data_IF_970642675674
#
_entry.id   IF_970642675674
#
_cell.length_a   1.000
_cell.length_b   1.000
_cell.length_c   1.000
_cell.angle_alpha   90.00
_cell.angle_beta   90.00
_cell.angle_gamma   90.00
#
_symmetry.space_group_name_H-M   'P 1'
#
loop_
_entity.id
_entity.type
_entity.pdbx_description
1 polymer ?
#
# COMPACT_ATOMS: atom_id res chain seq x y z
N UNK A 1 -0.55 64.41 -43.27
CA UNK A 1 -0.38 64.81 -41.90
C UNK A 1 -2.26 63.80 -41.74
N UNK A 2 -2.56 63.56 -41.39
CA UNK A 2 -2.19 62.33 -39.98
C UNK A 2 -3.07 62.68 -38.80
N UNK A 3 -3.78 61.90 -38.75
CA UNK A 3 -3.83 60.92 -37.53
C UNK A 3 -5.65 60.34 -37.66
N UNK A 4 -5.68 58.98 -37.77
CA UNK A 4 -6.09 57.76 -36.68
C UNK A 4 -7.36 58.28 -35.44
N UNK A 5 -8.45 57.49 -36.03
CA UNK A 5 -8.94 56.91 -34.67
C UNK A 5 -10.47 56.12 -34.98
N UNK A 6 -10.49 55.25 -34.90
CA UNK A 6 -10.91 54.11 -33.72
C UNK A 6 -12.92 53.89 -34.57
N UNK A 7 -13.56 52.77 -34.91
CA UNK A 7 -14.60 52.56 -34.58
C UNK A 7 -14.87 51.80 -33.42
N UNK A 8 -15.95 51.71 -32.81
CA UNK A 8 -15.69 50.50 -31.55
C UNK A 8 -16.85 49.54 -32.47
N UNK A 9 -16.06 48.19 -31.66
CA UNK A 9 -16.23 46.74 -31.82
C UNK A 9 -17.21 46.42 -31.09
N UNK A 10 -18.63 46.14 -30.97
CA UNK A 10 -19.73 45.76 -30.22
C UNK A 10 -18.36 43.51 -29.86
N UNK A 11 -18.29 43.43 -28.89
CA UNK A 11 -18.60 41.90 -28.67
C UNK A 11 -18.68 41.99 -27.14
N UNK A 12 -18.92 41.94 -26.11
CA UNK A 12 -18.85 41.63 -24.82
C UNK A 12 -18.69 40.05 -24.52
N UNK A 13 -17.80 39.22 -24.80
CA UNK A 13 -17.63 37.97 -24.76
C UNK A 13 -18.46 37.53 -23.22
N UNK A 14 -19.57 36.95 -22.54
CA UNK A 14 -19.73 36.68 -21.41
C UNK A 14 -19.66 35.74 -21.65
N UNK A 15 -18.48 35.29 -20.48
CA UNK A 15 -17.75 34.27 -19.46
C UNK A 15 -18.94 33.31 -19.63
N UNK A 16 -19.01 31.94 -19.29
CA UNK A 16 -20.50 31.33 -19.45
C UNK A 16 -19.14 30.21 -18.23
N UNK A 17 -19.25 30.76 -17.38
CA UNK A 17 -18.34 29.81 -16.17
C UNK A 17 -19.46 29.28 -15.76
N UNK A 18 -20.06 27.87 -16.14
CA UNK A 18 -20.62 27.02 -15.64
C UNK A 18 -20.51 25.72 -15.54
N UNK A 19 -20.43 25.28 -14.67
CA UNK A 19 -20.83 24.09 -13.62
C UNK A 19 -20.14 22.42 -14.39
N UNK A 20 -18.66 23.26 -14.63
CA UNK A 20 -17.55 21.37 -15.34
C UNK A 20 -17.43 21.31 -13.89
N UNK A 21 -17.27 21.61 -12.31
CA UNK A 21 -16.35 21.52 -10.91
C UNK A 21 -16.44 20.76 -10.55
N UNK A 22 -17.40 19.79 -10.34
CA UNK A 22 -18.34 18.77 -8.81
C UNK A 22 -18.35 17.44 -9.36
N UNK A 23 -18.03 17.11 -10.67
CA UNK A 23 -18.18 15.72 -11.18
C UNK A 23 -16.66 15.13 -11.58
N UNK A 24 -15.41 15.54 -10.88
CA UNK A 24 -14.21 15.20 -11.09
C UNK A 24 -13.81 14.66 -9.72
N UNK A 25 -14.63 14.56 -8.74
CA UNK A 25 -14.00 14.71 -7.24
C UNK A 25 -14.26 12.53 -7.26
N UNK A 26 -15.14 12.28 -7.68
CA UNK A 26 -15.59 11.09 -6.95
C UNK A 26 -14.88 9.63 -7.62
N UNK A 27 -13.45 9.57 -7.82
CA UNK A 27 -13.05 8.52 -7.94
C UNK A 27 -11.28 8.33 -7.58
N UNK A 28 -11.33 8.35 -6.07
CA UNK A 28 -10.43 8.07 -5.29
C UNK A 28 -10.63 6.67 -4.67
N UNK A 29 -9.71 6.03 -4.87
CA UNK A 29 -9.95 4.72 -4.18
C UNK A 29 -10.06 4.74 -2.63
N UNK A 30 -11.27 4.32 -2.35
CA UNK A 30 -11.66 4.38 -0.92
C UNK A 30 -11.24 3.21 -0.31
N UNK A 31 -9.86 4.00 0.65
CA UNK A 31 -9.56 3.21 1.77
C UNK A 31 -10.87 3.47 3.21
N UNK A 32 -11.60 2.66 3.03
CA UNK A 32 -12.31 2.74 4.37
C UNK A 32 -11.38 2.28 5.68
N UNK A 33 -11.67 3.45 6.27
CA UNK A 33 -10.10 3.65 7.32
C UNK A 33 -10.93 2.25 8.72
N UNK A 34 -12.08 2.03 8.57
CA UNK A 34 -12.89 1.11 9.86
C UNK A 34 -12.53 -0.13 9.46
N UNK A 35 -12.88 -0.76 7.74
CA UNK A 35 -12.91 -1.66 7.65
C UNK A 35 -11.21 -2.01 7.06
N UNK A 36 -10.39 -1.30 7.22
CA UNK A 36 -8.90 -1.79 6.85
C UNK A 36 -8.39 -1.80 8.42
N UNK A 37 -8.77 -0.51 9.31
CA UNK A 37 -8.17 -0.94 10.81
C UNK A 37 -8.91 -2.70 11.21
N UNK A 38 -9.77 -2.70 11.29
CA UNK A 38 -10.23 -4.20 12.02
C UNK A 38 -9.80 -5.13 11.02
N UNK A 39 -9.92 -5.42 9.39
CA UNK A 39 -9.18 -6.43 8.90
C UNK A 39 -8.03 -6.51 8.58
N UNK A 40 -6.96 -5.38 9.41
CA UNK A 40 -5.30 -5.40 9.20
C UNK A 40 -4.75 -6.55 10.13
N UNK A 41 -4.87 -6.52 11.27
CA UNK A 41 -4.13 -7.39 12.45
C UNK A 41 -4.54 -8.77 11.68
N UNK A 42 -5.58 -9.43 11.39
CA UNK A 42 -5.06 -10.72 10.74
C UNK A 42 -4.95 -11.10 9.58
N UNK A 43 -4.66 -9.96 8.33
CA UNK A 43 -4.18 -9.93 7.80
C UNK A 43 -1.90 -10.02 7.54
N UNK A 44 -1.37 -9.27 8.95
CA UNK A 44 -0.73 -8.90 9.16
C UNK A 44 -0.22 -10.35 9.97
N UNK A 45 -1.25 -10.91 11.05
CA UNK A 45 -0.93 -12.54 11.12
C UNK A 45 -0.68 -13.46 10.20
N UNK A 46 -1.83 -13.36 9.19
CA UNK A 46 -1.70 -14.16 8.15
C UNK A 46 -0.24 -13.89 7.32
N UNK A 47 0.36 -12.83 7.02
CA UNK A 47 1.31 -12.33 6.49
C UNK A 47 2.45 -13.37 7.27
N UNK A 48 2.59 -13.21 8.30
CA UNK A 48 3.50 -13.29 9.26
C UNK A 48 3.82 -15.27 9.30
N UNK A 49 2.67 -15.85 9.67
CA UNK A 49 2.43 -17.04 9.31
C UNK A 49 3.37 -17.37 7.75
N UNK A 50 3.17 -16.67 6.37
CA UNK A 50 3.21 -17.25 5.42
C UNK A 50 4.66 -17.05 5.39
N UNK A 51 5.49 -15.96 5.52
CA UNK A 51 7.06 -15.53 5.60
C UNK A 51 7.52 -16.42 6.38
N UNK A 52 7.04 -16.65 7.72
CA UNK A 52 7.69 -17.76 9.05
C UNK A 52 7.96 -19.07 7.80
N UNK A 53 6.81 -19.50 7.29
CA UNK A 53 6.85 -20.87 6.63
C UNK A 53 7.53 -20.54 5.06
N UNK A 54 8.08 -19.49 4.60
CA UNK A 54 8.75 -19.43 3.74
C UNK A 54 10.03 -19.52 3.67
N UNK A 55 10.53 -19.09 5.27
CA UNK A 55 11.96 -19.21 5.93
C UNK A 55 12.45 -20.40 5.73
N UNK A 56 13.73 -20.41 5.09
CA UNK A 56 14.57 -21.17 5.59
C UNK A 56 15.36 -21.51 6.81
N UNK A 57 15.22 -21.02 7.53
CA UNK A 57 15.81 -20.61 8.82
C UNK A 57 14.86 -21.15 10.13
N UNK A 58 15.84 -22.54 10.89
CA UNK A 58 14.74 -22.22 11.83
C UNK A 58 15.41 -21.78 13.47
N UNK A 59 15.99 -21.08 13.03
CA UNK A 59 16.63 -19.85 13.96
C UNK A 59 15.41 -18.92 14.56
N UNK A 60 15.59 -19.17 16.15
CA UNK A 60 14.35 -18.59 16.84
C UNK A 60 14.84 -17.04 16.95
N UNK A 61 16.10 -16.63 16.69
CA UNK A 61 16.54 -14.88 16.84
C UNK A 61 16.17 -14.44 15.69
N UNK A 62 16.18 -15.17 14.66
CA UNK A 62 15.01 -14.59 13.05
C UNK A 62 14.26 -14.00 13.45
N UNK A 63 13.26 -13.24 12.93
CA UNK A 63 12.34 -12.39 12.66
C UNK A 63 12.05 -12.33 11.43
N UNK A 64 10.42 -12.45 11.10
CA UNK A 64 10.01 -11.11 10.09
C UNK A 64 9.59 -10.33 10.41
N UNK A 65 9.97 -9.07 10.22
CA UNK A 65 9.60 -7.88 10.22
C UNK A 65 9.14 -6.84 8.81
N UNK A 66 7.50 -6.66 9.55
CA UNK A 66 6.70 -6.28 7.64
C UNK A 66 5.73 -5.20 7.98
N UNK A 67 6.26 -3.94 7.35
CA UNK A 67 4.71 -3.03 6.89
C UNK A 67 3.95 -3.15 6.21
N UNK A 68 3.10 -2.43 6.24
CA UNK A 68 2.11 -2.38 5.43
C UNK A 68 1.10 -1.32 5.11
N UNK A 69 0.96 -0.69 3.65
CA UNK A 69 0.63 0.40 3.66
C UNK A 69 -1.27 -0.06 2.41
N UNK A 70 -2.63 0.28 3.59
CA UNK A 70 -3.58 -0.11 2.26
C UNK A 70 -3.66 0.85 1.55
N UNK A 71 -3.93 0.41 0.24
CA UNK A 71 -4.11 1.42 -1.04
C UNK A 71 -5.69 1.36 -1.47
N UNK A 72 -6.56 0.75 -1.31
CA UNK A 72 -7.83 0.28 -1.23
C UNK A 72 -8.71 -0.55 -0.24
N UNK A 73 -9.81 -0.57 -0.17
CA UNK A 73 -10.61 -1.22 0.26
C UNK A 73 -11.76 -1.37 -0.94
N UNK A 74 -12.23 -2.70 -1.02
CA UNK A 74 -13.15 -3.17 -1.86
C UNK A 74 -14.17 -4.19 -1.61
N UNK A 75 -15.78 -3.40 -1.23
CA UNK A 75 -16.84 -4.37 -1.22
C UNK A 75 -16.69 -6.02 -2.15
N UNK A 76 -17.15 -6.98 -2.09
CA UNK A 76 -17.68 -8.05 -2.32
C UNK A 76 -18.48 -8.77 -2.17
N UNK A 77 -19.60 -8.60 -2.19
CA UNK A 77 -20.93 -9.13 -1.57
C UNK A 77 -20.46 -9.02 -0.03
N UNK A 78 -20.94 -10.19 0.73
CA UNK A 78 -20.17 -9.97 1.88
C UNK A 78 -19.21 -10.08 2.48
N UNK A 79 -18.19 -10.02 1.28
CA UNK A 79 -16.40 -9.70 1.59
C UNK A 79 -16.10 -8.58 1.21
N UNK A 80 -14.55 -8.60 1.51
CA UNK A 80 -13.94 -7.33 1.40
C UNK A 80 -12.92 -7.47 0.50
N UNK A 81 -12.39 -6.92 -0.25
CA UNK A 81 -11.16 -6.82 -0.72
C UNK A 81 -10.58 -6.11 -0.49
N UNK A 82 -9.15 -6.28 0.37
CA UNK A 82 -8.17 -5.20 0.80
C UNK A 82 -6.79 -5.11 -0.05
N UNK A 83 -6.96 -4.33 -0.92
CA UNK A 83 -5.34 -4.09 -1.66
C UNK A 83 -4.51 -3.30 -0.84
N UNK A 84 -3.44 -4.01 -1.34
CA UNK A 84 -2.11 -3.49 -0.05
C UNK A 84 -1.30 -3.43 -0.92
N UNK A 85 -0.01 -2.72 -0.09
CA UNK A 85 1.82 -2.88 -0.65
C UNK A 85 2.39 -3.33 0.72
N UNK A 86 3.00 -4.66 0.90
CA UNK A 86 4.06 -4.35 1.88
C UNK A 86 5.44 -5.10 1.93
N UNK A 87 6.45 -4.38 2.68
CA UNK A 87 7.58 -4.85 2.47
C UNK A 87 8.21 -5.66 3.96
N UNK A 88 8.76 -6.27 3.91
CA UNK A 88 9.27 -7.23 5.01
C UNK A 88 10.46 -7.46 5.16
N UNK A 89 11.47 -7.46 5.81
CA UNK A 89 12.89 -7.96 5.99
C UNK A 89 12.47 -9.20 7.07
N UNK A 90 13.63 -9.96 6.80
CA UNK A 90 14.04 -10.88 7.83
C UNK A 90 15.42 -10.04 8.84
N UNK A 91 14.96 -10.52 9.84
CA UNK A 91 15.75 -9.93 10.86
C UNK A 91 16.36 -10.31 11.83
N UNK A 92 17.91 -10.74 12.23
CA UNK A 92 17.91 -11.20 12.80
C UNK A 92 19.22 -10.04 14.62
N UNK A 93 19.19 -10.92 15.74
CA UNK A 93 20.04 -10.17 16.47
C UNK A 93 21.48 -10.31 16.47
N UNK A 94 22.34 -9.27 15.75
CA UNK A 94 23.59 -10.07 15.61
C UNK A 94 24.76 -8.70 16.67
N UNK A 95 25.47 -9.68 17.84
CA UNK A 95 26.10 -8.06 18.94
C UNK A 95 25.25 -7.51 19.36
N UNK A 96 25.58 -6.06 19.62
CA UNK A 96 24.81 -5.37 20.13
C UNK A 96 23.49 -4.22 19.21
N UNK A 97 23.05 -5.28 17.97
CA UNK A 97 21.91 -4.81 17.09
C UNK A 97 21.75 -5.64 16.11
N UNK A 98 21.10 -4.90 14.92
CA UNK A 98 19.52 -6.07 14.39
C UNK A 98 20.59 -6.00 13.12
N UNK A 99 19.82 -7.21 12.16
CA UNK A 99 20.93 -7.38 11.04
C UNK A 99 19.74 -7.82 10.00
N UNK A 100 19.33 -7.37 9.21
CA UNK A 100 18.24 -7.38 7.91
C UNK A 100 19.20 -8.64 6.91
N UNK A 101 18.43 -9.61 6.47
CA UNK A 101 18.91 -11.04 5.82
C UNK A 101 18.67 -10.81 4.41
N UNK A 102 17.33 -11.84 3.95
CA UNK A 102 16.78 -10.95 2.80
C UNK A 102 15.51 -10.70 3.52
N UNK A 103 14.52 -10.34 2.54
CA UNK A 103 13.42 -9.87 2.17
C UNK A 103 12.27 -9.08 0.87
N UNK A 104 11.60 -8.49 0.89
CA UNK A 104 11.06 -8.16 0.06
C UNK A 104 10.46 -7.17 -0.12
N UNK A 105 10.34 -6.17 -1.15
CA UNK A 105 9.90 -4.42 -1.02
C UNK A 105 8.62 -4.35 -1.76
N UNK A 106 7.95 -3.36 -1.04
CA UNK A 106 6.72 -3.10 -2.18
C UNK A 106 6.12 -4.04 -2.72
N UNK A 107 5.60 -5.45 -2.22
CA UNK A 107 4.95 -6.50 -3.06
C UNK A 107 3.59 -5.96 -2.87
N UNK A 108 3.02 -5.88 -3.68
CA UNK A 108 1.74 -5.91 -3.74
C UNK A 108 0.48 -7.06 -3.92
N UNK A 109 -0.09 -6.96 -2.76
CA UNK A 109 -1.19 -7.98 -2.51
C UNK A 109 -2.63 -7.59 -2.69
N UNK A 110 -3.35 -8.38 -2.68
CA UNK A 110 -4.85 -8.64 -2.21
C UNK A 110 -5.36 -9.38 -1.54
N UNK A 111 -5.87 -8.96 -0.53
CA UNK A 111 -6.81 -9.80 0.49
C UNK A 111 -7.92 -9.87 0.76
N UNK A 112 -9.03 -11.21 0.26
CA UNK A 112 -10.26 -11.21 0.33
C UNK A 112 -10.30 -11.53 1.71
N UNK A 113 -10.89 -10.96 2.44
CA UNK A 113 -11.44 -11.24 4.03
C UNK A 113 -13.16 -11.01 4.00
N UNK A 114 -13.59 -11.81 4.86
CA UNK A 114 -14.88 -12.09 5.52
C UNK A 114 -15.48 -11.40 7.09
N UNK A 115 -16.31 -10.74 7.48
CA UNK A 115 -16.97 -9.69 8.44
C UNK A 115 -16.96 -11.27 9.58
N UNK A 116 -16.81 -11.37 10.61
CA UNK A 116 -17.31 -11.74 11.31
C UNK A 116 -17.76 -11.52 12.80
N UNK A 117 -18.14 -12.35 13.68
CA UNK A 117 -18.72 -11.39 15.19
C UNK A 117 -17.29 -11.37 15.96
N UNK A 118 -16.16 -11.21 15.46
CA UNK A 118 -15.01 -11.16 16.26
C UNK A 118 -13.87 -9.97 15.22
N UNK A 119 -14.51 -9.35 14.31
CA UNK A 119 -13.82 -8.68 13.24
C UNK A 119 -13.55 -9.59 11.71
N UNK A 120 -12.35 -9.23 11.33
CA UNK A 120 -12.26 -9.72 10.42
C UNK A 120 -11.45 -11.29 9.91
N UNK A 121 -11.79 -11.89 9.21
CA UNK A 121 -11.08 -13.50 8.61
C UNK A 121 -11.12 -13.36 7.53
N UNK A 122 -9.15 -13.47 7.18
CA UNK A 122 -8.66 -13.94 6.00
C UNK A 122 -9.21 -15.49 5.23
N UNK A 123 -9.66 -14.82 3.84
CA UNK A 123 -10.17 -16.45 3.18
C UNK A 123 -9.27 -16.83 2.14
N UNK A 124 -8.92 -15.54 1.61
CA UNK A 124 -7.63 -15.70 0.59
C UNK A 124 -6.92 -14.37 0.14
N UNK A 125 -5.65 -14.76 -0.17
CA UNK A 125 -4.31 -13.60 -0.78
C UNK A 125 -4.28 -14.04 -2.66
N UNK A 126 -3.76 -13.20 -3.12
CA UNK A 126 -3.13 -12.58 -4.10
C UNK A 126 -2.35 -11.65 -4.34
N UNK A 127 -0.98 -12.22 -4.83
CA UNK A 127 0.18 -11.53 -5.14
C UNK A 127 0.42 -11.45 -6.20
N UNK A 128 1.24 -10.17 -6.51
CA UNK A 128 1.50 -9.65 -8.15
C UNK A 128 2.65 -10.12 -8.34
N UNK A 129 2.78 -10.49 -9.78
CA UNK A 129 3.43 -11.21 -10.42
C UNK A 129 5.04 -10.30 -10.35
N UNK A 130 6.15 -11.10 -10.38
CA UNK A 130 7.30 -10.42 -10.46
C UNK A 130 7.85 -10.25 -11.32
N UNK A 131 8.82 -9.15 -12.04
CA UNK A 131 9.13 -8.84 -13.20
C UNK A 131 8.29 -8.40 -14.05
N UNK A 132 8.56 -8.91 -15.48
CA UNK A 132 7.95 -8.14 -16.63
C UNK A 132 6.44 -8.61 -16.49
N UNK A 133 5.77 -9.23 -15.79
CA UNK A 133 4.24 -9.46 -15.17
C UNK A 133 4.02 -8.39 -14.21
N UNK A 134 4.54 -7.93 -13.48
CA UNK A 134 4.49 -6.92 -12.75
C UNK A 134 3.13 -5.92 -12.72
N UNK A 135 3.37 -5.01 -13.57
CA UNK A 135 2.52 -4.17 -14.30
C UNK A 135 0.78 -4.78 -14.49
N UNK A 136 0.97 -5.87 -15.42
CA UNK A 136 -0.48 -6.30 -15.78
C UNK A 136 -1.32 -7.13 -14.64
N UNK A 137 -0.19 -8.18 -13.82
CA UNK A 137 -1.25 -8.32 -12.55
C UNK A 137 -1.66 -7.65 -11.39
N UNK A 138 -0.72 -6.51 -11.35
CA UNK A 138 -1.68 -5.24 -10.57
C UNK A 138 -2.33 -4.55 -10.74
N UNK A 139 -2.67 -4.44 -12.38
CA UNK A 139 -3.91 -3.84 -13.15
C UNK A 139 -4.69 -4.79 -12.74
N UNK A 140 -5.18 -6.26 -13.15
CA UNK A 140 -5.60 -6.88 -13.03
C UNK A 140 -5.80 -7.59 -11.62
N UNK A 141 -5.52 -7.14 -10.32
CA UNK A 141 -5.41 -7.32 -8.88
C UNK A 141 -6.06 -6.05 -8.15
N UNK A 142 -5.80 -4.43 -8.54
CA UNK A 142 -6.87 -3.73 -8.07
C UNK A 142 -7.86 -3.10 -9.48
N UNK A 143 -8.46 -1.91 -8.13
CA UNK A 143 -9.01 -1.25 -9.07
C UNK A 143 -8.09 -0.07 -10.18
N UNK A 144 -8.53 0.57 -11.10
CA UNK A 144 -7.68 1.11 -11.83
C UNK A 144 -6.77 2.13 -11.12
N UNK A 145 -7.76 2.78 -9.89
CA UNK A 145 -6.91 3.76 -9.78
C UNK A 145 -6.07 3.64 -8.01
N UNK A 146 -6.28 2.37 -7.69
CA UNK A 146 -5.96 1.63 -6.97
C UNK A 146 -4.32 1.48 -7.39
N UNK A 147 -4.17 0.72 -8.69
CA UNK A 147 -3.27 -0.09 -9.46
C UNK A 147 -2.21 1.03 -9.87
N UNK A 148 -2.97 2.20 -10.38
CA UNK A 148 -2.32 3.28 -10.57
C UNK A 148 -1.12 3.71 -9.55
N UNK A 149 -1.96 3.87 -8.17
CA UNK A 149 -1.32 4.63 -6.81
C UNK A 149 -0.02 3.33 -6.73
N UNK A 150 -0.58 2.17 -6.87
CA UNK A 150 0.72 1.07 -6.34
C UNK A 150 1.99 1.25 -7.82
N UNK A 151 1.14 1.57 -9.11
CA UNK A 151 2.55 1.48 -10.01
C UNK A 151 3.36 2.67 -9.71
N UNK A 152 2.87 3.68 -9.31
CA UNK A 152 3.54 5.35 -9.29
C UNK A 152 3.86 5.31 -7.87
N UNK A 153 4.62 3.92 -7.38
CA UNK A 153 5.32 3.69 -6.71
C UNK A 153 4.81 4.07 -4.98
N UNK A 154 3.77 3.54 -4.67
CA UNK A 154 3.22 3.58 -3.30
C UNK A 154 4.16 2.56 -2.86
N UNK A 155 4.85 2.99 -1.71
CA UNK A 155 5.56 2.09 -0.53
C UNK A 155 4.76 2.28 0.73
N UNK A 156 4.85 1.59 1.28
CA UNK A 156 4.59 1.33 2.96
C UNK A 156 5.91 1.67 3.75
N UNK A 157 5.84 1.81 5.19
CA UNK A 157 7.31 2.45 5.94
C UNK A 157 8.21 0.95 5.92
N UNK A 158 9.61 1.81 6.11
CA UNK A 158 10.92 0.82 5.50
C UNK A 158 11.07 -0.35 7.04
N UNK A 159 10.79 -1.46 6.88
CA UNK A 159 10.51 -2.33 7.99
C UNK A 159 11.48 -2.45 9.29
N UNK A 160 13.04 -2.09 8.67
CA UNK A 160 13.98 -1.40 9.40
C UNK A 160 13.61 -0.30 10.74
N UNK A 161 12.64 0.48 10.21
CA UNK A 161 11.96 1.60 11.51
C UNK A 161 11.12 0.89 12.40
N UNK A 162 11.29 -0.02 12.36
CA UNK A 162 10.27 -0.72 13.29
C UNK A 162 10.90 -2.18 13.88
N UNK A 163 12.01 -2.53 13.60
CA UNK A 163 12.49 -3.90 13.53
C UNK A 163 12.76 -3.83 15.53
N UNK A 164 13.50 -2.41 15.52
CA UNK A 164 14.20 -2.42 17.13
C UNK A 164 12.72 -2.47 17.77
N UNK A 165 11.81 -2.20 17.84
CA UNK A 165 10.19 -1.89 18.53
C UNK A 165 9.83 -3.36 18.49
N UNK A 166 9.94 -4.24 17.09
CA UNK A 166 9.61 -6.14 17.06
C UNK A 166 10.70 -6.54 17.98
N UNK A 167 11.51 -6.21 18.37
CA UNK A 167 12.35 -6.94 19.26
C UNK A 167 12.65 -6.60 20.59
N UNK A 168 11.60 -5.45 21.01
CA UNK A 168 11.63 -5.09 22.45
C UNK A 168 12.86 -3.96 23.02
N UNK A 169 13.62 -3.84 21.62
CA UNK A 169 14.82 -2.73 21.99
C UNK A 169 14.85 -1.08 21.78
N UNK A 170 15.88 -0.49 22.03
CA UNK A 170 15.41 1.01 22.08
C UNK A 170 14.98 1.30 20.87
N UNK A 171 14.51 2.06 20.43
CA UNK A 171 14.55 3.00 19.05
C UNK A 171 16.16 3.17 17.99
N UNK A 172 16.97 3.97 19.28
CA UNK A 172 18.02 4.23 18.86
C UNK A 172 18.81 2.65 18.21
N UNK A 173 18.59 1.71 18.63
CA UNK A 173 19.25 0.31 18.03
C UNK A 173 19.62 0.28 16.81
N UNK A 174 20.73 0.49 15.97
CA UNK A 174 21.39 0.20 15.11
C UNK A 174 20.75 -1.50 14.14
N UNK A 175 20.06 -1.01 12.83
CA UNK A 175 19.73 -2.03 11.80
C UNK A 175 20.71 -1.84 10.97
N UNK A 176 21.49 -2.97 10.43
CA UNK A 176 22.14 -3.08 9.55
C UNK A 176 21.33 -3.85 8.51
N UNK A 177 22.04 -4.07 7.50
CA UNK A 177 21.79 -4.99 6.03
C UNK A 177 23.34 -5.64 5.77
N UNK A 178 22.55 -6.78 6.57
CA UNK A 178 23.98 -8.06 6.56
C UNK A 178 23.99 -8.36 4.64
N UNK A 179 25.75 -8.91 4.88
CA UNK A 179 26.31 -9.20 3.70
C UNK A 179 25.80 -10.37 3.19
#
# INVERSE_FOLDING_TARGET
MGNVKRWPVLAGVGVVVAAAGWWIVDEMPTVDDAVAREALPPIDEHLRAWTTAAAHSDDPDVRWVCTQKVIETRPDGDRVKIGLVASCDEVAKEGGGLVTRSGFRRQAMVYRVERTPGGFRVLDRKFAEDGAGYSRSVKEMFSWVGARRVLDGASPDDPKSVSAAAFGLPESTPVRTGR
#
